data_IF_688791777818
#
_entry.id   IF_688791777818
#
_cell.length_a   1.000
_cell.length_b   1.000
_cell.length_c   1.000
_cell.angle_alpha   90.00
_cell.angle_beta   90.00
_cell.angle_gamma   90.00
#
_symmetry.space_group_name_H-M   'P 1'
#
loop_
_entity.id
_entity.type
_entity.pdbx_description
1 polymer ?
#
# COMPACT_ATOMS: atom_id res chain seq x y z
N UNK A 1 16.96 27.22 2.65
CA UNK A 1 17.31 25.71 2.93
C UNK A 1 16.29 25.23 3.09
N UNK A 2 15.81 24.38 2.05
CA UNK A 2 14.69 23.81 2.17
C UNK A 2 14.96 22.17 2.36
N UNK A 3 15.07 21.13 3.22
CA UNK A 3 15.05 19.78 3.72
C UNK A 3 14.98 18.84 2.30
N UNK A 4 15.77 17.60 2.45
CA UNK A 4 16.28 16.57 1.56
C UNK A 4 15.26 15.39 2.28
N UNK A 5 14.17 15.97 2.68
CA UNK A 5 12.85 14.26 3.23
C UNK A 5 12.19 14.30 2.98
N UNK A 6 11.98 14.80 1.13
CA UNK A 6 10.51 14.89 0.36
C UNK A 6 10.38 13.41 -0.23
N UNK A 7 9.94 12.27 0.21
CA UNK A 7 8.62 11.47 -0.02
C UNK A 7 9.62 10.20 -1.20
N UNK A 8 9.63 9.10 -0.45
CA UNK A 8 8.98 8.20 -0.85
C UNK A 8 8.98 7.76 -2.44
N UNK A 9 9.83 6.46 -2.85
CA UNK A 9 9.68 6.15 -4.43
C UNK A 9 9.94 7.01 -5.47
N UNK A 10 10.74 6.95 -5.67
CA UNK A 10 11.10 7.48 -7.69
C UNK A 10 9.96 6.87 -7.94
N UNK A 11 9.78 7.62 -9.76
CA UNK A 11 8.98 7.71 -9.93
C UNK A 11 8.51 6.15 -10.98
N UNK A 12 9.39 4.97 -11.34
CA UNK A 12 9.93 4.18 -11.86
C UNK A 12 9.49 2.98 -11.07
N UNK A 13 9.07 2.99 -9.62
CA UNK A 13 9.02 1.85 -9.05
C UNK A 13 7.21 1.93 -8.47
N UNK A 14 6.31 1.05 -8.99
CA UNK A 14 5.02 0.56 -9.49
C UNK A 14 4.50 0.63 -7.30
N UNK A 15 3.52 1.42 -7.21
CA UNK A 15 3.08 1.82 -5.89
C UNK A 15 3.39 0.20 -5.42
N UNK A 16 3.51 -0.29 -4.28
CA UNK A 16 4.15 -1.64 -3.55
C UNK A 16 2.41 -1.97 -3.41
N UNK A 17 1.54 -1.02 -2.98
CA UNK A 17 0.19 -1.14 -2.89
C UNK A 17 -0.82 -2.16 -4.16
N UNK A 18 -0.45 -0.87 -5.06
CA UNK A 18 -1.34 -0.98 -5.96
C UNK A 18 -0.93 -2.24 -6.84
N UNK A 19 0.73 -2.88 -6.98
CA UNK A 19 1.15 -4.10 -7.42
C UNK A 19 0.40 -5.38 -6.79
N UNK A 20 0.64 -5.29 -5.19
CA UNK A 20 -0.03 -6.20 -4.61
C UNK A 20 -1.52 -6.51 -4.80
N UNK A 21 -2.69 -5.18 -4.96
CA UNK A 21 -3.69 -5.62 -5.12
C UNK A 21 -3.96 -5.92 -6.66
N UNK A 22 -3.21 -5.58 -7.56
CA UNK A 22 -3.23 -6.44 -8.89
C UNK A 22 -3.30 -7.80 -8.82
N UNK A 23 -1.77 -8.18 -8.28
CA UNK A 23 -1.74 -9.69 -7.83
C UNK A 23 -2.85 -10.54 -7.21
N UNK A 24 -3.29 -9.43 -5.96
CA UNK A 24 -4.94 -10.25 -5.33
C UNK A 24 -5.96 -10.39 -6.23
N UNK A 25 -6.08 -9.56 -6.99
CA UNK A 25 -7.74 -9.97 -8.01
C UNK A 25 -6.91 -11.23 -9.16
N UNK A 26 -6.41 -11.49 -9.38
CA UNK A 26 -5.51 -12.91 -10.34
C UNK A 26 -6.11 -13.58 -9.34
N UNK A 27 -5.82 -14.11 -7.45
CA UNK A 27 -6.30 -15.10 -7.21
C UNK A 27 -7.74 -15.68 -7.35
N UNK A 28 -7.73 -17.21 -7.19
CA UNK A 28 -8.97 -17.70 -6.75
C UNK A 28 -10.09 -16.92 -5.65
N UNK A 29 -11.34 -17.22 -6.12
CA UNK A 29 -11.82 -16.24 -5.01
C UNK A 29 -12.32 -16.15 -3.53
N UNK A 30 -11.98 -17.22 -2.80
CA UNK A 30 -11.48 -17.78 -1.88
C UNK A 30 -10.05 -16.78 -1.02
N UNK A 31 -9.13 -17.64 -1.83
CA UNK A 31 -7.56 -16.49 -1.56
C UNK A 31 -7.95 -15.04 -1.62
N UNK A 32 -8.46 -14.64 -2.81
CA UNK A 32 -8.34 -13.06 -2.67
C UNK A 32 -9.38 -12.30 -1.80
N UNK A 33 -10.33 -13.34 -1.13
CA UNK A 33 -10.92 -12.36 0.38
C UNK A 33 -9.34 -12.73 1.17
N UNK A 34 -8.98 -13.57 1.24
CA UNK A 34 -8.11 -13.40 2.43
C UNK A 34 -6.99 -12.21 2.34
N UNK A 35 -6.39 -12.53 0.84
CA UNK A 35 -5.69 -11.19 0.50
C UNK A 35 -6.31 -10.14 0.71
N UNK A 36 -7.33 -9.40 0.49
CA UNK A 36 -8.06 -8.34 0.59
C UNK A 36 -7.76 -7.84 1.77
N UNK A 37 -8.21 -9.07 2.94
CA UNK A 37 -8.00 -8.19 3.73
C UNK A 37 -6.89 -8.64 5.22
N UNK A 38 -5.88 -8.91 4.23
CA UNK A 38 -4.64 -8.47 4.93
C UNK A 38 -4.06 -7.30 4.21
N UNK A 39 -4.54 -6.81 2.72
CA UNK A 39 -4.25 -5.40 2.54
C UNK A 39 -5.29 -4.25 3.58
N UNK A 40 -6.02 -4.99 3.68
CA UNK A 40 -6.89 -3.80 4.71
C UNK A 40 -6.59 -3.20 5.85
N UNK A 41 -6.12 -4.65 6.57
CA UNK A 41 -5.31 -4.36 7.73
C UNK A 41 -3.82 -3.94 8.16
N UNK A 42 -2.97 -4.13 6.85
CA UNK A 42 -1.94 -3.03 6.58
C UNK A 42 -2.39 -1.56 6.25
N UNK A 43 -3.57 -1.26 5.69
CA UNK A 43 -4.00 0.05 5.55
C UNK A 43 -4.06 0.77 6.71
N UNK A 44 -5.22 -0.37 8.20
CA UNK A 44 -5.62 -0.15 9.28
C UNK A 44 -4.33 0.30 10.04
N UNK A 45 -3.90 -0.57 10.05
CA UNK A 45 -2.23 -0.21 11.06
C UNK A 45 -0.90 0.67 10.79
N UNK A 46 -1.32 1.37 9.23
CA UNK A 46 -0.39 2.93 8.38
C UNK A 46 -1.17 3.83 8.93
N UNK A 47 -2.24 3.56 9.48
CA UNK A 47 -3.38 4.83 9.81
C UNK A 47 -2.93 5.18 11.10
N UNK A 48 -3.24 3.89 11.98
CA UNK A 48 -3.05 4.04 13.31
C UNK A 48 -1.58 4.21 13.96
N UNK A 49 -0.66 4.31 13.24
CA UNK A 49 0.80 4.36 13.33
C UNK A 49 1.39 5.87 12.91
N UNK A 50 0.09 6.51 12.18
CA UNK A 50 0.09 7.92 11.94
C UNK A 50 1.04 7.89 10.51
N UNK A 51 0.67 7.22 9.94
CA UNK A 51 1.70 7.08 8.44
C UNK A 51 0.77 7.69 7.96
N UNK A 52 1.69 9.29 7.20
CA UNK A 52 1.18 10.34 6.01
C UNK A 52 0.87 10.14 5.06
N UNK A 53 -0.20 9.50 4.97
CA UNK A 53 -0.84 10.24 3.84
C UNK A 53 -1.18 11.53 3.27
N UNK A 54 0.12 12.14 3.39
CA UNK A 54 -0.28 14.07 3.15
C UNK A 54 -0.94 13.95 1.81
N UNK A 55 -2.50 14.49 2.37
CA UNK A 55 -3.46 15.07 1.20
C UNK A 55 -3.06 16.23 0.83
#
# INVERSE_FOLDING_TARGET
MPDPEQSTAGPDQPDTFAARTDAAEGLPLGERADAFSALHDELRTRLESGGSASA
#
